data_IF_989297307291
#
_entry.id   IF_989297307291
#
_cell.length_a   1.000
_cell.length_b   1.000
_cell.length_c   1.000
_cell.angle_alpha   90.00
_cell.angle_beta   90.00
_cell.angle_gamma   90.00
#
_symmetry.space_group_name_H-M   'P 1'
#
loop_
_entity.id
_entity.type
_entity.pdbx_description
1 polymer ?
#
# COMPACT_ATOMS: atom_id res chain seq x y z
N UNK A 1 39.23 -11.32 -27.05
CA UNK A 1 39.45 -11.02 -26.51
C UNK A 1 38.46 -11.12 -25.30
N UNK A 2 39.20 -11.11 -23.79
CA UNK A 2 38.63 -11.99 -22.81
C UNK A 2 37.61 -10.82 -21.69
N UNK A 3 36.13 -11.38 -21.41
CA UNK A 3 35.30 -10.56 -21.06
C UNK A 3 35.41 -11.06 -19.69
N UNK A 4 36.04 -9.82 -18.97
CA UNK A 4 36.40 -10.27 -17.47
C UNK A 4 35.00 -10.67 -17.05
N UNK A 5 34.79 -11.72 -16.26
CA UNK A 5 33.85 -12.83 -16.03
C UNK A 5 32.47 -12.12 -15.29
N UNK A 6 32.78 -10.65 -14.22
CA UNK A 6 32.13 -9.75 -13.55
C UNK A 6 31.26 -8.98 -14.44
N UNK A 7 31.64 -8.76 -16.05
CA UNK A 7 30.94 -7.80 -16.51
C UNK A 7 29.53 -8.90 -16.96
N UNK A 8 29.87 -10.34 -17.22
CA UNK A 8 28.68 -11.20 -17.23
C UNK A 8 28.00 -11.47 -16.43
N UNK A 9 28.41 -11.46 -15.25
CA UNK A 9 27.81 -12.38 -14.24
C UNK A 9 26.47 -10.71 -13.92
N UNK A 10 26.81 -9.97 -13.65
CA UNK A 10 26.75 -8.12 -13.74
C UNK A 10 25.25 -8.04 -14.74
N UNK A 11 25.60 -8.19 -15.60
CA UNK A 11 24.67 -8.11 -16.97
C UNK A 11 23.34 -8.99 -16.75
N UNK A 12 23.80 -10.45 -16.68
CA UNK A 12 22.98 -12.05 -16.39
C UNK A 12 21.53 -11.43 -14.83
N UNK A 13 22.36 -10.64 -13.56
CA UNK A 13 21.82 -10.28 -12.38
C UNK A 13 20.82 -9.09 -13.32
N UNK A 14 21.08 -8.12 -13.30
CA UNK A 14 19.79 -6.85 -14.44
C UNK A 14 19.05 -7.90 -14.79
N UNK A 15 19.84 -8.33 -15.96
CA UNK A 15 18.24 -8.85 -16.81
C UNK A 15 17.05 -10.23 -15.58
N UNK A 16 17.76 -10.36 -14.38
CA UNK A 16 16.91 -11.01 -13.37
C UNK A 16 15.72 -10.26 -13.03
N UNK A 17 16.77 -9.12 -12.19
CA UNK A 17 15.76 -8.01 -11.80
C UNK A 17 14.72 -7.13 -12.47
N UNK A 18 15.26 -7.30 -13.55
CA UNK A 18 14.20 -6.33 -14.92
C UNK A 18 13.33 -7.51 -15.14
N UNK A 19 13.51 -8.55 -15.14
CA UNK A 19 12.07 -9.58 -15.49
C UNK A 19 11.60 -9.50 -14.16
N UNK A 20 11.36 -10.10 -12.63
CA UNK A 20 11.48 -9.74 -11.64
C UNK A 20 9.91 -8.41 -11.82
N UNK A 21 10.68 -7.15 -12.06
CA UNK A 21 9.93 -6.34 -11.97
C UNK A 21 8.95 -6.24 -13.01
N UNK A 22 9.37 -6.28 -14.22
CA UNK A 22 7.97 -6.51 -15.12
C UNK A 22 7.03 -7.70 -14.75
N UNK A 23 7.45 -8.97 -13.95
CA UNK A 23 6.35 -10.18 -13.43
C UNK A 23 5.16 -9.02 -12.51
N UNK A 24 5.92 -8.11 -11.45
CA UNK A 24 5.54 -7.66 -10.29
C UNK A 24 4.18 -6.80 -11.09
N UNK A 25 4.58 -5.99 -12.24
CA UNK A 25 3.75 -4.92 -12.65
C UNK A 25 2.80 -5.90 -13.57
N UNK A 26 2.88 -6.44 -14.16
CA UNK A 26 2.33 -7.65 -14.85
C UNK A 26 1.01 -8.05 -14.17
N UNK A 27 1.20 -8.73 -12.80
CA UNK A 27 0.13 -8.90 -11.37
C UNK A 27 -0.62 -7.84 -11.20
N UNK A 28 0.74 -6.80 -11.39
CA UNK A 28 -0.52 -5.36 -10.78
C UNK A 28 -1.67 -5.13 -11.82
N UNK A 29 -1.38 -5.16 -13.29
CA UNK A 29 -2.25 -4.68 -14.48
C UNK A 29 -3.26 -5.62 -14.50
N UNK A 30 -3.02 -6.89 -14.14
CA UNK A 30 -3.89 -8.11 -13.93
C UNK A 30 -5.07 -7.64 -12.94
N UNK A 31 -4.56 -7.22 -11.42
CA UNK A 31 -5.28 -6.49 -10.20
C UNK A 31 -6.68 -5.49 -10.86
N UNK A 32 -5.23 -4.73 -11.72
CA UNK A 32 -6.34 -3.27 -12.17
C UNK A 32 -7.78 -3.83 -13.12
N UNK A 33 -7.28 -5.17 -13.29
CA UNK A 33 -8.46 -5.36 -14.47
C UNK A 33 -9.87 -6.41 -13.37
N UNK A 34 -9.46 -6.85 -12.73
CA UNK A 34 -10.14 -7.68 -11.58
C UNK A 34 -9.22 -7.26 -10.56
N UNK A 35 -10.24 -6.48 -9.14
CA UNK A 35 -9.83 -5.98 -8.07
C UNK A 35 -10.02 -7.14 -7.79
N UNK A 36 -10.47 -8.45 -7.49
CA UNK A 36 -10.59 -9.77 -6.37
C UNK A 36 -8.71 -10.50 -6.28
N UNK A 37 -8.30 -10.24 -7.48
CA UNK A 37 -6.70 -10.40 -7.34
C UNK A 37 -5.87 -9.51 -6.45
N UNK A 38 -6.52 -8.35 -4.90
CA UNK A 38 -5.85 -8.06 -4.12
C UNK A 38 -4.77 -9.00 -3.30
N UNK A 39 -5.16 -10.55 -3.42
CA UNK A 39 -4.50 -11.35 -2.68
C UNK A 39 -3.08 -11.60 -3.28
N UNK A 40 -3.27 -11.68 -4.49
CA UNK A 40 -2.02 -12.24 -5.69
C UNK A 40 -0.69 -11.60 -5.41
N UNK A 41 -0.90 -9.86 -5.47
CA UNK A 41 -0.17 -9.08 -5.03
C UNK A 41 0.68 -9.20 -3.72
N UNK A 42 0.10 -9.27 -2.97
CA UNK A 42 0.10 -9.51 -1.30
C UNK A 42 1.24 -10.81 -1.23
N UNK A 43 0.92 -11.56 -1.66
CA UNK A 43 1.16 -13.22 -2.04
C UNK A 43 2.82 -13.02 -2.94
N UNK A 44 3.18 -11.67 -3.66
CA UNK A 44 4.59 -11.88 -4.48
C UNK A 44 5.61 -12.06 -3.44
N UNK A 45 6.75 -12.63 -3.65
CA UNK A 45 7.72 -13.55 -3.29
C UNK A 45 8.80 -12.20 -3.56
N UNK A 46 10.41 -11.50 -3.62
CA UNK A 46 11.00 -11.14 -4.28
C UNK A 46 12.35 -11.96 -3.88
N UNK A 47 12.97 -12.13 -5.14
CA UNK A 47 14.43 -12.79 -5.16
C UNK A 47 15.14 -11.74 -5.09
N UNK A 48 15.17 -10.16 -5.55
CA UNK A 48 15.66 -9.13 -5.67
C UNK A 48 15.46 -8.41 -4.51
N UNK A 49 16.32 -7.50 -3.60
CA UNK A 49 16.23 -6.31 -2.85
C UNK A 49 15.68 -5.22 -3.58
N UNK A 50 16.23 -5.45 -4.90
CA UNK A 50 16.17 -3.67 -5.48
C UNK A 50 15.06 -3.47 -6.18
N UNK A 51 14.23 -4.41 -6.18
CA UNK A 51 12.87 -4.64 -6.19
C UNK A 51 11.77 -4.26 -5.25
N UNK A 52 12.19 -4.70 -4.14
CA UNK A 52 11.24 -3.93 -2.64
C UNK A 52 10.42 -3.02 -2.66
N UNK A 53 10.88 -1.79 -3.08
CA UNK A 53 11.01 -0.23 -3.34
C UNK A 53 9.54 -0.67 -3.97
N UNK A 54 9.36 -0.99 -5.33
CA UNK A 54 8.48 -1.07 -6.27
C UNK A 54 7.15 -2.02 -5.96
N UNK A 55 7.52 -2.65 -5.24
CA UNK A 55 6.28 -3.96 -4.69
C UNK A 55 5.73 -3.11 -3.65
N UNK A 56 6.61 -2.60 -2.62
CA UNK A 56 5.64 -1.87 -1.90
C UNK A 56 5.03 -0.73 -2.29
N UNK A 57 5.35 -0.03 -3.41
CA UNK A 57 4.21 0.99 -3.88
C UNK A 57 3.44 0.57 -4.71
N UNK A 58 3.71 -0.83 -5.05
CA UNK A 58 2.33 -1.41 -6.13
C UNK A 58 1.61 -1.58 -4.98
N UNK A 59 2.03 -2.29 -3.68
CA UNK A 59 1.27 -2.70 -2.49
C UNK A 59 0.15 -1.29 -2.48
N UNK A 60 0.83 -0.45 -2.11
CA UNK A 60 -0.07 1.05 -1.58
C UNK A 60 -1.19 1.44 -2.88
N UNK A 61 -0.26 1.61 -3.84
CA UNK A 61 -1.81 1.97 -5.23
C UNK A 61 -2.95 0.62 -5.09
N UNK A 62 -2.31 -0.57 -5.02
CA UNK A 62 -3.39 -1.73 -4.90
C UNK A 62 -4.80 -1.58 -3.72
N UNK A 63 -4.20 -1.32 -2.93
CA UNK A 63 -4.97 -1.22 -1.46
C UNK A 63 -5.89 0.26 -1.81
N UNK A 64 -5.42 1.12 -2.38
CA UNK A 64 -5.91 2.87 -2.12
C UNK A 64 -6.80 2.51 -3.44
N UNK A 65 -6.45 1.87 -4.54
CA UNK A 65 -7.85 1.25 -5.88
C UNK A 65 -8.92 0.64 -4.76
N UNK A 66 -8.49 -0.48 -4.41
CA UNK A 66 -9.58 -1.15 -3.33
C UNK A 66 -10.38 -0.92 -2.58
N UNK A 67 -9.90 0.35 -1.90
CA UNK A 67 -10.56 1.15 -1.07
C UNK A 67 -11.63 2.48 -1.52
N UNK A 68 -11.14 2.65 -2.99
CA UNK A 68 -11.81 3.29 -3.66
C UNK A 68 -13.32 2.60 -4.38
N UNK A 69 -13.25 1.46 -4.72
CA UNK A 69 -13.91 0.96 -4.78
C UNK A 69 -14.90 0.28 -4.44
N UNK A 70 -13.98 -0.73 -3.34
CA UNK A 70 -14.65 -1.05 -2.04
C UNK A 70 -14.74 -0.89 -0.57
N UNK A 71 -15.62 -0.29 -0.04
CA UNK A 71 -15.49 0.26 1.00
C UNK A 71 -14.81 -0.68 2.30
N UNK A 72 -15.03 -1.53 2.54
CA UNK A 72 -14.55 -2.86 2.99
C UNK A 72 -12.92 -3.81 2.81
N UNK A 73 -12.69 -3.52 4.01
CA UNK A 73 -10.69 -4.20 4.05
C UNK A 73 -10.59 -4.81 5.53
N UNK A 74 -10.11 -5.90 5.11
CA UNK A 74 -9.24 -6.28 5.93
C UNK A 74 -8.28 -6.01 6.46
N UNK A 75 -8.12 -4.54 7.46
CA UNK A 75 -6.92 -3.65 7.84
C UNK A 75 -6.00 -4.88 8.26
N UNK A 76 -6.01 -5.75 8.72
CA UNK A 76 -4.69 -6.54 9.70
C UNK A 76 -4.03 -7.60 8.51
N UNK A 77 -5.21 -8.51 8.03
CA UNK A 77 -3.99 -8.92 6.72
C UNK A 77 -3.88 -7.98 5.83
N UNK A 78 -3.60 -7.06 5.30
CA UNK A 78 -3.00 -6.44 4.51
C UNK A 78 -1.80 -5.24 4.91
N UNK A 79 -2.01 -4.97 6.39
CA UNK A 79 -1.04 -4.38 7.15
C UNK A 79 -0.87 -3.10 6.76
N UNK A 80 -2.19 -2.26 6.69
CA UNK A 80 -2.68 -0.92 6.24
C UNK A 80 -1.69 -0.07 6.77
N UNK A 81 -1.36 -0.27 8.13
CA UNK A 81 -0.68 0.51 9.27
C UNK A 81 0.56 1.01 8.29
N UNK A 82 1.11 0.17 7.33
CA UNK A 82 2.43 0.55 6.40
C UNK A 82 2.06 1.76 5.90
N UNK A 83 0.96 1.83 5.36
CA UNK A 83 0.78 2.90 4.28
C UNK A 83 -0.22 4.38 4.24
N UNK A 84 0.47 5.28 4.41
CA UNK A 84 0.00 6.41 4.88
C UNK A 84 -1.29 7.05 4.35
N UNK A 85 -1.42 6.97 3.02
CA UNK A 85 -2.25 7.46 2.15
C UNK A 85 -3.59 6.37 2.34
N UNK A 86 -3.40 5.46 2.62
CA UNK A 86 -4.47 4.15 2.45
C UNK A 86 -4.76 3.80 3.76
N UNK A 87 -4.51 4.35 4.84
CA UNK A 87 -4.74 4.56 5.77
C UNK A 87 -5.79 5.61 6.50
N UNK A 88 -5.17 6.72 5.47
CA UNK A 88 -6.19 8.34 5.85
C UNK A 88 -7.35 8.39 5.19
N UNK A 89 -7.25 7.38 3.46
CA UNK A 89 -8.39 7.01 3.03
C UNK A 89 -9.15 6.48 3.83
N UNK A 90 -8.79 4.95 4.06
CA UNK A 90 -9.66 4.04 5.02
C UNK A 90 -10.41 4.75 6.31
N UNK A 91 -10.02 5.92 7.11
CA UNK A 91 -9.97 6.58 7.93
C UNK A 91 -11.45 7.35 7.17
N UNK A 92 -11.23 7.97 5.94
CA UNK A 92 -12.33 8.62 5.80
C UNK A 92 -13.37 7.95 5.17
N UNK A 93 -13.06 6.72 4.68
CA UNK A 93 -14.46 5.78 4.69
C UNK A 93 -15.37 5.41 5.87
N UNK A 94 -14.50 5.45 7.22
CA UNK A 94 -15.13 5.12 8.58
C UNK A 94 -15.99 6.56 8.91
N UNK A 95 -15.75 7.73 8.39
CA UNK A 95 -16.05 8.85 8.80
C UNK A 95 -17.49 8.96 8.13
N UNK A 96 -17.28 9.04 6.59
CA UNK A 96 -18.50 8.63 5.98
C UNK A 96 -19.75 7.61 6.53
N UNK A 97 -19.01 5.96 6.53
CA UNK A 97 -19.76 5.36 7.55
C UNK A 97 -20.32 5.64 9.20
N UNK A 98 -20.50 6.87 9.35
CA UNK A 98 -20.15 7.32 10.70
C UNK A 98 -19.94 6.52 12.14
N UNK A 99 -18.84 5.54 11.84
CA UNK A 99 -17.73 5.32 12.66
C UNK A 99 -16.63 5.92 13.21
N UNK A 100 -17.04 7.07 13.99
CA UNK A 100 -15.95 7.89 14.29
C UNK A 100 -15.03 7.38 15.58
N UNK A 101 -15.52 6.44 16.33
CA UNK A 101 -14.86 6.25 17.92
C UNK A 101 -13.79 5.46 16.80
N UNK A 102 -14.28 4.23 15.96
CA UNK A 102 -13.10 3.14 15.03
C UNK A 102 -11.74 4.61 14.33
N UNK A 103 -12.64 5.45 13.56
CA UNK A 103 -11.40 6.52 12.71
C UNK A 103 -10.64 7.06 13.80
N UNK A 104 -11.07 7.73 15.20
CA UNK A 104 -10.73 8.08 16.34
C UNK A 104 -9.12 7.07 16.64
N UNK A 105 -9.79 6.06 16.69
CA UNK A 105 -8.47 5.23 17.32
C UNK A 105 -7.67 5.16 16.32
N UNK A 106 -7.55 5.00 15.03
CA UNK A 106 -7.05 5.46 13.69
C UNK A 106 -6.26 6.00 13.86
N UNK A 107 -7.08 7.20 13.89
CA UNK A 107 -6.17 9.06 14.05
C UNK A 107 -4.66 8.49 14.95
N UNK A 108 -5.74 8.25 15.91
CA UNK A 108 -3.71 7.90 17.31
C UNK A 108 -2.64 7.26 16.95
N UNK A 109 -3.30 5.92 16.04
CA UNK A 109 -1.97 4.98 14.79
C UNK A 109 -1.31 6.34 14.33
N UNK A 110 -1.92 7.31 13.53
CA UNK A 110 -1.63 8.31 12.46
C UNK A 110 -0.33 9.16 13.18
N UNK A 111 -1.19 9.30 14.28
CA UNK A 111 -0.06 10.23 15.30
C UNK A 111 1.21 9.41 15.91
N UNK A 112 1.11 8.56 16.52
CA UNK A 112 2.03 7.62 17.19
C UNK A 112 3.10 7.37 15.87
N UNK A 113 3.03 7.11 14.19
CA UNK A 113 3.55 7.06 13.51
C UNK A 113 4.06 7.86 12.57
N UNK A 114 3.75 9.45 13.34
CA UNK A 114 4.02 10.93 12.44
C UNK A 114 3.43 10.82 11.05
N UNK A 115 2.61 10.33 10.84
CA UNK A 115 1.71 11.18 9.99
C UNK A 115 1.01 11.90 9.95
N UNK A 116 1.48 12.92 10.25
CA UNK A 116 0.97 14.64 10.27
C UNK A 116 0.97 15.15 9.30
N UNK A 117 -0.86 15.39 8.81
CA UNK A 117 -0.56 16.37 7.38
C UNK A 117 -2.20 16.86 7.29
N UNK A 118 -2.52 17.87 6.37
CA UNK A 118 -3.49 18.53 6.44
C UNK A 118 -4.71 17.42 6.29
N UNK A 119 -4.67 16.75 5.78
CA UNK A 119 -5.69 15.68 5.84
C UNK A 119 -5.70 15.33 6.97
N UNK A 120 -4.99 14.69 7.88
CA UNK A 120 -5.21 14.33 9.25
C UNK A 120 -5.61 15.20 10.11
N UNK A 121 -5.82 16.28 9.87
CA UNK A 121 -6.59 17.40 10.96
C UNK A 121 -7.85 18.02 10.33
N UNK A 122 -8.07 17.63 9.19
CA UNK A 122 -9.61 17.46 8.46
C UNK A 122 -10.04 16.49 9.10
N UNK A 123 -9.91 15.41 9.07
CA UNK A 123 -10.08 14.32 9.76
C UNK A 123 -10.04 14.02 11.30
N UNK A 124 -9.40 14.97 11.97
CA UNK A 124 -9.11 14.99 13.45
C UNK A 124 -10.45 15.65 13.97
N UNK A 125 -10.67 16.82 13.17
CA UNK A 125 -11.71 18.10 12.87
C UNK A 125 -12.85 17.37 12.77
N UNK A 126 -13.96 17.03 11.67
CA UNK A 126 -14.50 15.93 11.53
C UNK A 126 -15.17 15.04 13.01
N UNK A 127 -14.05 14.42 13.10
CA UNK A 127 -14.43 13.30 14.29
C UNK A 127 -14.84 13.91 15.55
N UNK A 128 -13.48 14.94 15.77
CA UNK A 128 -14.29 15.50 16.91
C UNK A 128 -15.30 16.55 17.39
N UNK A 129 -15.80 16.65 16.55
CA UNK A 129 -17.33 17.88 15.89
C UNK A 129 -18.90 16.80 16.37
N UNK A 130 -18.45 15.53 15.65
CA UNK A 130 -19.03 14.11 15.83
C UNK A 130 -19.18 13.37 16.85
N UNK A 131 -18.02 13.42 17.66
CA UNK A 131 -17.80 12.93 19.19
C UNK A 131 -18.25 13.75 20.12
N UNK A 132 -19.65 14.12 20.15
CA UNK A 132 -19.77 14.90 21.48
C UNK A 132 -20.12 13.92 22.36
N UNK A 133 -19.32 13.76 23.56
CA UNK A 133 -18.75 13.30 24.97
C UNK A 133 -19.99 14.29 25.70
#
# INVERSE_FOLDING_TARGET
MFTPLNKETSKKKMQSIVRERRSIKSVYYRYLLDLNKLDEIFSLQLEHEENCKVLNQIKESALYNFLTKYKDLDIEKYDIFKYRRVLLLYIRNLTEKKEFIKGKKLLNICRDKKYICNEYYELLEIINRNIII
#
